data_IF_860658223821
#
_entry.id   IF_860658223821
#
_cell.length_a   1.000
_cell.length_b   1.000
_cell.length_c   1.000
_cell.angle_alpha   90.00
_cell.angle_beta   90.00
_cell.angle_gamma   90.00
#
_symmetry.space_group_name_H-M   'P 1'
#
loop_
_entity.id
_entity.type
_entity.pdbx_description
1 polymer ?
#
# COMPACT_ATOMS: atom_id res chain seq x y z
N UNK A 1 -23.92 -22.24 -4.20
CA UNK A 1 -23.57 -21.38 -2.88
C UNK A 1 -24.18 -21.21 -1.66
N UNK A 2 -24.55 -21.88 -0.78
CA UNK A 2 -25.24 -21.91 0.11
C UNK A 2 -24.44 -20.23 1.34
N UNK A 3 -25.28 -19.30 1.21
CA UNK A 3 -24.90 -18.14 2.25
C UNK A 3 -25.14 -18.78 3.67
N UNK A 4 -24.46 -19.02 4.68
CA UNK A 4 -24.71 -19.57 6.29
C UNK A 4 -25.45 -18.29 7.04
N UNK A 5 -26.21 -18.21 7.86
CA UNK A 5 -26.54 -17.42 8.66
C UNK A 5 -25.92 -16.27 8.85
N UNK A 6 -24.91 -16.34 9.58
CA UNK A 6 -23.54 -15.44 9.30
C UNK A 6 -22.37 -15.11 8.74
N UNK A 7 -22.70 -15.34 7.58
CA UNK A 7 -22.17 -15.19 6.46
C UNK A 7 -22.69 -13.52 5.69
N UNK A 8 -22.50 -13.04 4.27
CA UNK A 8 -22.48 -12.51 3.39
C UNK A 8 -21.70 -12.83 2.16
N UNK A 9 -22.85 -13.38 1.36
CA UNK A 9 -22.45 -13.98 -0.03
C UNK A 9 -23.12 -13.26 -1.37
N UNK A 10 -22.21 -13.64 -2.59
CA UNK A 10 -23.04 -13.37 -3.65
C UNK A 10 -22.07 -13.14 -5.28
N UNK A 11 -22.53 -12.14 -5.90
CA UNK A 11 -21.55 -12.05 -7.21
C UNK A 11 -21.17 -11.02 -7.16
N UNK A 12 -19.72 -10.90 -8.03
CA UNK A 12 -19.43 -9.41 -8.75
C UNK A 12 -19.87 -9.25 -10.12
N UNK A 13 -20.46 -8.71 -10.61
CA UNK A 13 -20.11 -8.35 -11.97
C UNK A 13 -19.24 -6.87 -12.21
N UNK A 14 -18.74 -6.91 -13.59
CA UNK A 14 -18.13 -5.77 -14.13
C UNK A 14 -18.85 -6.03 -15.78
N UNK A 15 -18.29 -4.72 -16.08
CA UNK A 15 -19.09 -4.70 -18.18
C UNK A 15 -18.85 -5.93 -18.61
N UNK A 16 -17.76 -6.72 -18.80
CA UNK A 16 -17.95 -8.03 -19.52
C UNK A 16 -18.07 -9.06 -18.73
N UNK A 17 -19.19 -8.92 -17.57
CA UNK A 17 -19.52 -10.19 -17.02
C UNK A 17 -19.17 -10.23 -15.82
N UNK A 18 -18.83 -11.83 -15.07
CA UNK A 18 -18.57 -11.89 -13.92
C UNK A 18 -17.06 -11.25 -13.34
N UNK A 19 -16.53 -10.73 -12.47
CA UNK A 19 -15.61 -10.36 -12.14
C UNK A 19 -14.87 -10.65 -11.33
N UNK A 20 -13.69 -11.85 -11.60
CA UNK A 20 -12.85 -12.73 -10.90
C UNK A 20 -11.46 -11.88 -10.20
N UNK A 21 -11.05 -12.05 -9.14
CA UNK A 21 -9.93 -12.08 -8.51
C UNK A 21 -9.79 -10.66 -8.24
N UNK A 22 -11.22 -10.05 -7.54
CA UNK A 22 -11.37 -8.71 -6.81
C UNK A 22 -11.97 -8.80 -5.28
N UNK A 23 -11.80 -7.77 -4.45
CA UNK A 23 -11.89 -7.80 -3.39
C UNK A 23 -13.11 -7.30 -2.70
N UNK A 24 -14.17 -8.51 -2.33
CA UNK A 24 -15.16 -7.96 -1.43
C UNK A 24 -14.93 -7.54 -0.01
N UNK A 25 -15.46 -6.51 0.14
CA UNK A 25 -14.66 -6.15 1.76
C UNK A 25 -16.04 -5.54 2.38
N UNK A 26 -16.13 -6.09 3.67
CA UNK A 26 -17.12 -5.74 4.26
C UNK A 26 -17.25 -4.94 5.94
N UNK A 27 -17.41 -3.56 5.91
CA UNK A 27 -16.72 -3.29 6.94
C UNK A 27 -17.90 -2.14 7.64
N UNK A 28 -17.32 -2.43 9.01
CA UNK A 28 -18.46 -1.94 10.54
C UNK A 28 -18.12 -0.85 11.62
N UNK A 29 -18.70 -0.18 11.82
CA UNK A 29 -18.39 0.70 13.34
C UNK A 29 -19.13 0.12 14.23
N UNK A 30 -20.18 -0.76 14.05
CA UNK A 30 -21.23 -0.84 15.15
C UNK A 30 -20.99 -1.92 15.92
N UNK A 31 -19.57 -2.31 16.26
CA UNK A 31 -18.66 -3.21 17.02
C UNK A 31 -17.75 -1.97 17.85
N UNK A 32 -17.44 -2.52 19.08
CA UNK A 32 -16.65 -2.14 20.14
C UNK A 32 -15.33 -1.13 19.36
N UNK A 33 -14.42 -2.00 17.95
CA UNK A 33 -13.73 -1.49 17.36
C UNK A 33 -14.15 -1.74 16.05
N UNK A 34 -13.63 -0.50 15.32
CA UNK A 34 -13.55 -0.34 13.30
C UNK A 34 -13.56 -2.40 13.36
N UNK A 35 -14.14 -2.94 12.41
CA UNK A 35 -13.97 -4.56 11.78
C UNK A 35 -13.96 -4.46 10.43
N UNK A 36 -13.30 -5.07 9.50
CA UNK A 36 -13.14 -5.34 8.49
C UNK A 36 -12.77 -6.87 8.30
N UNK A 37 -13.98 -7.35 7.22
CA UNK A 37 -13.54 -8.27 6.47
C UNK A 37 -13.27 -8.61 5.09
N UNK A 38 -12.15 -9.16 4.51
CA UNK A 38 -12.03 -9.18 3.17
C UNK A 38 -11.65 -10.35 2.86
N UNK A 39 -12.60 -10.80 1.46
CA UNK A 39 -12.78 -11.88 0.59
C UNK A 39 -11.99 -11.59 -0.68
N UNK A 40 -11.77 -12.89 -1.69
CA UNK A 40 -11.78 -12.45 -3.02
C UNK A 40 -12.47 -13.36 -3.71
N UNK A 41 -12.83 -12.70 -4.79
CA UNK A 41 -13.73 -13.77 -5.90
C UNK A 41 -13.37 -14.59 -6.98
N UNK A 42 -13.91 -15.48 -6.78
CA UNK A 42 -13.57 -16.82 -7.62
C UNK A 42 -13.63 -16.07 -9.49
N UNK A 43 -13.72 -17.16 -10.10
CA UNK A 43 -14.04 -17.06 -11.79
C UNK A 43 -14.84 -16.59 -12.37
N UNK A 44 -16.09 -16.80 -11.66
CA UNK A 44 -17.27 -16.61 -11.87
C UNK A 44 -17.94 -15.57 -10.75
N UNK A 45 -17.16 -14.72 -10.71
CA UNK A 45 -17.21 -13.32 -9.95
C UNK A 45 -17.86 -13.92 -8.27
N UNK A 46 -17.83 -15.25 -7.76
CA UNK A 46 -18.58 -15.40 -6.83
C UNK A 46 -17.60 -15.18 -5.34
N UNK A 47 -18.10 -14.31 -4.21
CA UNK A 47 -17.65 -14.78 -3.10
C UNK A 47 -18.73 -15.10 -2.10
N UNK A 48 -17.63 -15.22 -0.63
CA UNK A 48 -18.60 -15.74 0.76
C UNK A 48 -17.63 -15.15 1.65
N UNK A 49 -17.98 -13.90 1.97
CA UNK A 49 -17.86 -13.09 3.24
C UNK A 49 -18.32 -14.11 4.94
N UNK A 50 -17.20 -14.90 5.23
CA UNK A 50 -17.65 -15.80 6.42
C UNK A 50 -17.41 -15.47 7.57
N UNK A 51 -18.21 -15.77 8.69
CA UNK A 51 -18.17 -15.94 9.86
C UNK A 51 -18.29 -14.65 10.71
N UNK A 52 -19.10 -13.56 10.11
CA UNK A 52 -19.41 -12.32 10.73
C UNK A 52 -19.94 -11.90 11.64
N UNK A 53 -19.36 -11.20 12.53
CA UNK A 53 -20.32 -11.02 14.15
C UNK A 53 -21.66 -10.14 13.37
N UNK A 54 -22.70 -10.29 14.27
CA UNK A 54 -24.27 -9.99 14.41
C UNK A 54 -23.91 -7.46 14.56
N UNK A 55 -23.45 -7.58 13.13
CA UNK A 55 -23.72 -5.93 12.95
C UNK A 55 -24.30 -5.35 11.33
N UNK A 56 -24.40 -4.20 11.50
CA UNK A 56 -24.63 -3.94 9.85
C UNK A 56 -23.16 -3.44 9.36
N UNK A 57 -23.18 -3.55 8.00
CA UNK A 57 -21.88 -3.76 7.54
C UNK A 57 -22.12 -2.82 6.03
N UNK A 58 -21.24 -2.20 5.71
CA UNK A 58 -21.23 -1.40 4.45
C UNK A 58 -20.45 -2.20 3.27
N UNK A 59 -21.06 -2.81 2.27
CA UNK A 59 -20.20 -4.18 1.50
C UNK A 59 -19.73 -3.19 0.20
N UNK A 60 -18.70 -3.59 0.21
CA UNK A 60 -17.90 -2.63 -1.49
C UNK A 60 -16.89 -3.75 -2.22
N UNK A 61 -16.59 -3.48 -3.48
CA UNK A 61 -15.66 -3.78 -4.18
C UNK A 61 -14.41 -2.80 -4.60
N UNK A 62 -13.03 -3.62 -4.41
CA UNK A 62 -12.26 -2.63 -4.94
C UNK A 62 -11.25 -4.13 -5.83
N UNK A 63 -10.53 -3.76 -6.62
CA UNK A 63 -9.85 -4.21 -7.32
C UNK A 63 -8.56 -3.76 -8.41
N UNK A 64 -7.70 -3.98 -8.59
CA UNK A 64 -6.35 -3.27 -9.64
C UNK A 64 -7.29 -3.01 -11.04
N UNK A 65 -7.57 -2.42 -11.71
CA UNK A 65 -7.27 -1.49 -12.50
C UNK A 65 -9.26 -0.84 -12.55
N UNK A 66 -9.72 -1.30 -11.23
CA UNK A 66 -11.34 -0.37 -10.85
C UNK A 66 -10.78 0.74 -10.00
N UNK A 67 -11.87 1.39 -9.87
CA UNK A 67 -11.99 2.56 -9.06
C UNK A 67 -12.89 1.87 -7.81
N UNK A 68 -13.13 1.98 -6.57
CA UNK A 68 -13.72 1.47 -5.42
C UNK A 68 -14.96 1.68 -6.07
N UNK A 69 -16.32 0.58 -5.57
CA UNK A 69 -17.38 0.91 -5.76
C UNK A 69 -18.38 1.47 -4.65
N UNK A 70 -19.39 1.84 -5.24
CA UNK A 70 -20.23 2.40 -4.21
C UNK A 70 -20.73 1.72 -3.15
N UNK A 71 -21.01 1.58 -1.96
CA UNK A 71 -20.75 0.83 -0.56
C UNK A 71 -22.48 0.60 -0.71
N UNK A 72 -22.61 -1.03 -0.34
CA UNK A 72 -23.67 -1.54 -0.25
C UNK A 72 -24.10 -1.76 1.16
N UNK A 73 -25.59 -1.24 1.88
CA UNK A 73 -25.31 -1.65 3.45
C UNK A 73 -25.99 -3.16 3.41
N UNK A 74 -25.57 -3.95 4.28
CA UNK A 74 -26.04 -5.24 4.66
C UNK A 74 -26.19 -5.96 5.68
N UNK A 75 -26.50 -6.74 5.95
CA UNK A 75 -26.28 -7.29 7.50
C UNK A 75 -26.17 -9.05 7.09
N UNK A 76 -25.35 -9.73 8.07
CA UNK A 76 -25.35 -11.45 7.90
C UNK A 76 -26.71 -12.38 7.45
N UNK A 77 -26.84 -13.44 6.47
CA UNK A 77 -27.45 -14.10 5.71
C UNK A 77 -28.02 -13.85 4.90
N UNK A 78 -27.35 -12.44 4.22
CA UNK A 78 -27.91 -11.85 2.98
C UNK A 78 -26.88 -12.22 1.87
N UNK A 79 -27.66 -12.52 0.33
CA UNK A 79 -26.82 -12.56 -0.60
C UNK A 79 -27.05 -10.94 -1.38
N UNK A 80 -26.02 -10.43 -1.85
CA UNK A 80 -25.87 -9.37 -2.96
C UNK A 80 -25.20 -9.47 -3.51
N UNK A 81 -25.71 -8.01 -5.20
CA UNK A 81 -25.06 -8.27 -6.43
C UNK A 81 -24.50 -7.22 -6.12
N UNK A 82 -22.89 -7.16 -6.38
CA UNK A 82 -22.12 -5.77 -6.23
C UNK A 82 -21.49 -6.04 -7.79
N UNK A 83 -21.60 -4.49 -8.21
CA UNK A 83 -21.13 -4.47 -9.63
C UNK A 83 -19.49 -3.53 -8.94
N UNK A 84 -18.63 -4.52 -9.56
CA UNK A 84 -17.30 -3.75 -10.40
C UNK A 84 -17.31 -2.16 -10.92
N UNK A 85 -16.70 -1.46 -10.53
CA UNK A 85 -16.59 0.12 -11.56
C UNK A 85 -15.21 0.17 -12.09
N UNK A 86 -15.25 0.48 -13.49
CA UNK A 86 -14.05 0.37 -13.80
C UNK A 86 -13.13 1.93 -13.72
N UNK A 87 -12.12 1.89 -13.59
CA UNK A 87 -10.97 3.33 -13.24
C UNK A 87 -11.38 4.07 -14.73
N UNK A 88 -11.63 5.06 -14.91
CA UNK A 88 -12.18 6.06 -15.50
C UNK A 88 -11.05 6.37 -16.75
N UNK A 89 -9.15 6.32 -16.22
CA UNK A 89 -7.74 6.19 -16.54
C UNK A 89 -7.07 5.49 -15.83
N UNK A 90 -5.99 5.13 -16.04
CA UNK A 90 -4.88 4.37 -15.36
C UNK A 90 -4.44 5.41 -14.13
N UNK A 91 -4.53 6.45 -14.14
CA UNK A 91 -4.32 6.83 -13.46
C UNK A 91 -5.18 6.75 -11.71
N UNK A 92 -6.43 6.92 -12.25
CA UNK A 92 -7.28 6.14 -11.56
C UNK A 92 -7.56 4.92 -10.96
N UNK A 93 -7.17 3.94 -11.95
CA UNK A 93 -7.13 2.45 -11.12
C UNK A 93 -5.86 2.36 -10.54
N UNK A 94 -4.70 3.31 -10.73
CA UNK A 94 -3.17 3.41 -9.65
C UNK A 94 -3.48 3.73 -8.43
N UNK A 95 -4.62 4.63 -7.99
CA UNK A 95 -4.68 5.39 -7.13
C UNK A 95 -4.23 4.29 -5.80
N UNK A 96 -5.22 3.12 -6.07
CA UNK A 96 -5.26 1.92 -5.14
C UNK A 96 -3.82 0.80 -5.07
N UNK A 97 -2.91 1.06 -5.93
CA UNK A 97 -1.72 0.07 -6.24
C UNK A 97 -0.98 0.24 -4.75
N UNK A 98 -0.21 -0.74 -4.65
CA UNK A 98 0.56 -0.91 -3.65
C UNK A 98 1.48 -0.06 -3.75
N UNK A 99 2.25 0.36 -2.58
CA UNK A 99 3.12 1.63 -2.38
C UNK A 99 4.36 1.35 -3.30
N UNK A 100 5.08 -0.42 -3.43
CA UNK A 100 6.30 -0.75 -3.57
C UNK A 100 5.81 -0.93 -5.62
N UNK A 101 4.93 -0.58 -5.88
CA UNK A 101 4.90 -0.30 -7.42
C UNK A 101 5.23 0.94 -7.81
N UNK A 102 4.55 1.80 -7.02
CA UNK A 102 4.45 3.68 -7.23
C UNK A 102 6.42 3.99 -6.45
N UNK A 103 6.62 2.83 -5.72
CA UNK A 103 7.88 2.82 -5.74
C UNK A 103 9.16 2.31 -6.69
N UNK A 104 8.63 1.17 -7.25
CA UNK A 104 8.89 0.86 -8.41
C UNK A 104 9.72 1.41 -9.19
N UNK A 105 8.80 2.94 -9.51
CA UNK A 105 8.96 3.55 -10.78
C UNK A 105 10.63 4.17 -10.48
N UNK A 106 11.01 4.66 -9.75
CA UNK A 106 12.47 5.07 -9.19
C UNK A 106 13.26 5.01 -9.76
N UNK A 107 14.10 6.06 -10.59
CA UNK A 107 14.86 5.44 -11.41
C UNK A 107 16.45 5.90 -10.90
N UNK A 108 17.03 4.45 -10.08
CA UNK A 108 18.01 4.22 -9.35
C UNK A 108 19.15 4.44 -10.34
N UNK A 109 20.66 4.69 -9.66
CA UNK A 109 22.10 5.12 -10.28
C UNK A 109 22.11 3.88 -10.91
N UNK A 110 22.62 4.06 -12.65
CA UNK A 110 23.11 2.91 -13.00
C UNK A 110 24.11 2.01 -12.85
N UNK A 111 24.38 0.49 -12.37
CA UNK A 111 25.55 -0.13 -12.13
C UNK A 111 27.11 0.27 -12.52
N UNK A 112 27.34 1.12 -13.72
CA UNK A 112 28.25 1.32 -14.27
C UNK A 112 28.98 2.93 -13.84
N UNK A 113 27.52 3.30 -12.53
CA UNK A 113 28.25 4.68 -12.25
C UNK A 113 28.41 4.45 -10.75
N UNK A 114 28.88 3.19 -10.38
CA UNK A 114 29.55 2.30 -9.22
C UNK A 114 31.20 2.45 -9.10
N UNK A 115 32.10 2.44 -8.29
CA UNK A 115 32.08 3.13 -7.06
C UNK A 115 31.73 4.61 -7.02
N UNK A 116 30.80 5.21 -5.97
CA UNK A 116 30.67 6.43 -6.45
C UNK A 116 31.85 7.44 -6.36
N UNK A 117 31.83 8.63 -6.78
CA UNK A 117 33.08 9.22 -6.92
C UNK A 117 33.26 10.99 -6.42
N UNK A 118 31.89 11.07 -5.65
CA UNK A 118 31.86 12.29 -4.46
C UNK A 118 31.25 13.35 -5.25
N UNK A 119 30.97 14.58 -4.89
CA UNK A 119 30.14 15.78 -5.13
C UNK A 119 30.60 16.39 -6.47
N UNK A 120 31.68 16.42 -6.98
CA UNK A 120 32.81 16.80 -8.15
C UNK A 120 33.19 16.02 -8.99
N UNK A 121 32.32 14.39 -8.88
CA UNK A 121 32.33 13.25 -9.79
C UNK A 121 30.42 13.05 -10.07
N UNK A 122 30.49 12.04 -10.09
CA UNK A 122 28.81 11.59 -10.33
C UNK A 122 27.84 11.76 -8.90
N UNK A 123 28.14 12.68 -8.00
CA UNK A 123 27.50 13.01 -6.89
C UNK A 123 27.03 12.20 -5.98
N UNK A 124 27.35 10.40 -6.08
CA UNK A 124 27.48 9.43 -5.14
C UNK A 124 28.63 9.53 -4.27
N UNK A 125 28.21 9.04 -2.89
CA UNK A 125 29.45 9.09 -2.22
C UNK A 125 30.45 8.15 -2.32
N UNK A 126 31.25 8.14 -2.43
CA UNK A 126 32.60 7.30 -2.22
C UNK A 126 32.33 6.20 -1.65
N UNK A 127 31.83 6.21 -0.30
CA UNK A 127 31.33 4.73 0.53
C UNK A 127 30.83 3.84 0.21
N UNK A 128 29.84 4.30 -1.24
CA UNK A 128 28.74 3.35 -1.90
C UNK A 128 29.36 2.99 -2.87
N UNK A 129 30.16 1.27 -2.79
CA UNK A 129 31.02 0.86 -3.84
C UNK A 129 30.01 0.23 -4.76
N UNK A 130 28.68 -0.03 -4.51
CA UNK A 130 27.70 -0.87 -5.85
C UNK A 130 26.49 -0.20 -5.54
N UNK A 131 25.69 -0.75 -6.52
CA UNK A 131 24.46 -0.57 -7.28
C UNK A 131 23.55 -1.03 -5.52
N UNK A 132 24.05 -2.26 -5.43
CA UNK A 132 23.21 -2.84 -3.88
C UNK A 132 23.86 -2.14 -3.42
N UNK A 133 24.77 -1.70 -2.47
CA UNK A 133 24.73 -1.13 -1.42
C UNK A 133 24.09 0.33 -1.59
N UNK A 134 23.63 1.13 -2.11
CA UNK A 134 22.47 1.86 -2.87
C UNK A 134 21.24 1.67 -2.87
N UNK A 135 21.02 0.34 -3.01
CA UNK A 135 19.73 -0.15 -3.03
C UNK A 135 19.30 -0.68 -1.75
N UNK A 136 20.44 -1.33 -1.03
CA UNK A 136 20.02 -1.49 0.22
C UNK A 136 19.81 -0.62 1.43
N UNK A 137 20.58 0.28 1.31
CA UNK A 137 20.27 2.33 1.95
C UNK A 137 18.63 2.63 1.38
N UNK A 138 18.70 2.57 0.25
CA UNK A 138 17.04 3.14 0.29
C UNK A 138 15.76 2.52 0.30
N UNK A 139 16.58 1.02 0.49
CA UNK A 139 15.12 -0.04 0.88
C UNK A 139 15.21 -0.68 2.43
N UNK A 140 15.08 -1.76 2.65
CA UNK A 140 15.22 -1.74 3.96
C UNK A 140 15.99 -1.68 5.00
N UNK A 141 17.77 -1.58 4.44
CA UNK A 141 18.67 -0.77 5.13
C UNK A 141 18.54 -0.02 6.20
N UNK A 142 17.60 1.49 5.99
CA UNK A 142 17.81 2.31 6.15
C UNK A 142 16.09 3.12 5.60
N UNK A 143 15.97 3.48 4.51
CA UNK A 143 15.08 4.41 4.29
C UNK A 143 13.55 3.39 4.57
N UNK A 144 12.77 2.69 4.04
CA UNK A 144 12.06 1.83 4.03
C UNK A 144 11.89 0.98 5.53
N UNK A 145 12.98 1.38 6.49
CA UNK A 145 12.60 0.28 8.16
C UNK A 145 11.70 1.11 8.47
N UNK A 146 11.61 2.76 8.69
CA UNK A 146 10.77 3.63 9.73
C UNK A 146 9.64 4.10 8.50
N UNK A 147 9.27 4.03 7.47
CA UNK A 147 8.18 4.58 6.74
C UNK A 147 8.07 3.76 5.10
N UNK A 148 6.81 3.60 4.73
CA UNK A 148 6.48 3.24 3.18
C UNK A 148 7.24 4.08 2.43
N UNK A 149 7.78 3.69 1.13
CA UNK A 149 7.94 4.62 0.06
C UNK A 149 7.19 4.37 -0.59
N UNK A 150 6.55 5.33 -1.66
CA UNK A 150 5.51 4.90 -2.92
C UNK A 150 3.56 5.32 -2.25
N UNK A 151 3.60 5.54 -1.19
CA UNK A 151 2.06 5.85 -0.49
C UNK A 151 1.53 7.07 -1.11
N UNK A 152 0.78 7.75 -1.21
CA UNK A 152 0.31 8.65 -1.33
C UNK A 152 0.67 9.90 -0.27
N UNK A 153 0.83 9.83 0.21
CA UNK A 153 1.98 11.09 1.26
C UNK A 153 3.56 10.98 0.99
N UNK A 154 4.39 9.59 -0.14
CA UNK A 154 5.29 9.64 0.06
C UNK A 154 5.44 9.78 -1.64
N UNK A 155 4.91 9.71 -1.96
CA UNK A 155 5.01 9.72 -3.87
C UNK A 155 4.84 10.93 -4.53
N UNK A 156 3.68 11.67 -3.76
CA UNK A 156 3.45 13.40 -4.04
C UNK A 156 4.44 14.46 -3.03
N UNK A 157 4.33 15.24 -3.39
CA UNK A 157 4.70 16.86 -2.55
C UNK A 157 3.65 17.18 -1.56
N UNK A 158 3.35 16.82 -0.75
CA UNK A 158 2.22 17.90 0.06
C UNK A 158 2.25 19.67 -0.32
N UNK A 159 1.32 19.73 -0.35
CA UNK A 159 0.80 21.47 -0.74
C UNK A 159 1.42 22.42 -0.20
N UNK A 160 1.83 22.03 1.16
CA UNK A 160 2.59 22.92 2.39
C UNK A 160 4.22 23.42 1.64
N UNK A 161 4.59 22.39 0.77
CA UNK A 161 5.99 22.37 -0.38
C UNK A 161 6.08 22.85 -1.53
N UNK A 162 4.53 22.82 -1.66
CA UNK A 162 4.24 23.18 -3.28
C UNK A 162 4.95 25.03 -3.91
N UNK A 163 5.05 26.17 -2.62
CA UNK A 163 5.41 27.15 -3.21
C UNK A 163 7.42 27.25 -3.32
N UNK A 164 7.84 26.41 -3.13
CA UNK A 164 9.30 26.31 -3.25
C UNK A 164 9.64 25.95 -4.75
N UNK A 165 10.69 27.09 -4.88
CA UNK A 165 10.94 27.67 -6.23
C UNK A 165 10.99 25.95 -7.49
N UNK A 166 11.65 24.87 -6.73
CA UNK A 166 12.00 23.74 -7.52
C UNK A 166 11.50 22.28 -6.72
N UNK A 167 11.18 21.13 -7.53
CA UNK A 167 11.30 19.70 -6.81
C UNK A 167 12.13 19.72 -5.78
N UNK A 168 13.37 19.89 -6.13
CA UNK A 168 14.73 19.36 -5.56
C UNK A 168 14.38 20.80 -3.78
N UNK A 169 14.31 21.46 -4.42
CA UNK A 169 14.39 22.22 -2.88
C UNK A 169 13.17 21.74 -2.11
N UNK A 170 11.68 21.25 -3.09
CA UNK A 170 10.94 20.69 -2.01
C UNK A 170 10.69 19.60 -1.18
N UNK A 171 11.58 18.64 -2.13
CA UNK A 171 12.44 17.70 -1.50
C UNK A 171 13.28 17.30 -0.39
N UNK A 172 14.29 18.92 -0.74
CA UNK A 172 15.00 18.82 0.47
C UNK A 172 14.32 19.26 1.82
N UNK A 173 13.35 20.49 1.58
CA UNK A 173 12.75 21.10 2.87
C UNK A 173 11.59 19.59 3.47
N UNK A 174 11.44 19.31 2.62
CA UNK A 174 10.54 17.97 2.99
C UNK A 174 11.35 16.85 3.75
N UNK A 175 12.40 16.39 3.51
CA UNK A 175 13.04 15.45 4.86
C UNK A 175 13.64 16.64 5.54
N UNK A 176 14.10 17.50 5.24
CA UNK A 176 14.28 18.34 6.77
C UNK A 176 13.25 18.61 7.77
N UNK A 177 11.97 17.74 7.59
CA UNK A 177 11.09 18.40 8.13
C UNK A 177 10.44 17.13 9.65
N UNK A 178 10.51 17.37 10.49
CA UNK A 178 9.92 16.89 12.08
C UNK A 178 11.08 16.02 12.64
N UNK A 179 11.03 15.09 13.54
CA UNK A 179 12.03 15.20 14.85
C UNK A 179 12.66 13.96 14.02
N UNK A 180 12.92 13.52 12.63
CA UNK A 180 13.58 12.75 12.56
C UNK A 180 14.26 13.27 10.92
N UNK A 181 13.95 14.15 10.92
CA UNK A 181 14.58 15.10 10.25
C UNK A 181 16.29 15.33 9.66
N UNK A 182 16.95 15.57 10.56
CA UNK A 182 18.47 15.60 10.38
C UNK A 182 18.47 13.82 10.39
N UNK A 183 18.55 12.99 10.81
CA UNK A 183 18.53 11.43 10.61
C UNK A 183 18.15 11.00 9.51
N UNK A 184 16.89 11.80 8.63
CA UNK A 184 16.79 11.43 7.25
C UNK A 184 17.86 11.70 6.26
N UNK A 185 18.37 13.21 6.89
CA UNK A 185 19.04 13.94 5.60
C UNK A 185 20.74 13.41 6.12
N UNK A 186 21.24 12.64 7.35
CA UNK A 186 22.23 12.08 7.14
C UNK A 186 22.44 10.59 6.55
N UNK A 187 21.20 10.61 6.90
CA UNK A 187 21.23 8.68 5.50
C UNK A 187 21.27 9.19 3.78
N UNK A 188 20.30 10.28 3.52
CA UNK A 188 21.01 11.17 2.22
C UNK A 188 22.22 11.42 1.99
N UNK A 189 22.58 12.22 3.29
CA UNK A 189 24.35 12.62 2.77
C UNK A 189 25.24 11.15 2.49
N UNK A 190 24.86 10.10 3.26
CA UNK A 190 25.87 9.12 2.77
C UNK A 190 25.67 8.44 1.80
N UNK A 191 24.84 8.42 1.00
CA UNK A 191 24.39 8.08 -0.92
C UNK A 191 25.05 9.04 -1.45
N UNK A 192 24.92 10.43 -1.40
CA UNK A 192 25.03 11.31 -2.04
C UNK A 192 24.26 12.11 -1.87
N UNK A 193 23.92 13.41 -1.18
CA UNK A 193 23.13 14.26 -0.98
C UNK A 193 22.47 15.18 -2.45
N UNK A 194 22.58 15.60 -3.33
CA UNK A 194 21.94 16.35 -4.17
C UNK A 194 22.13 15.21 -5.48
N UNK A 195 22.69 14.17 -5.75
CA UNK A 195 22.19 13.69 -6.63
C UNK A 195 20.88 12.47 -6.24
N UNK A 196 21.20 12.61 -4.64
CA UNK A 196 19.79 11.42 -4.40
C UNK A 196 18.67 11.63 -4.22
N UNK A 197 18.54 13.63 -3.45
CA UNK A 197 17.59 14.53 -3.55
C UNK A 197 16.80 14.86 -4.99
N UNK A 198 17.59 14.57 -6.05
CA UNK A 198 17.57 15.32 -7.61
C UNK A 198 16.63 13.56 -7.58
N UNK A 199 17.48 12.36 -7.97
CA UNK A 199 16.37 11.61 -8.01
C UNK A 199 14.99 11.20 -7.32
N UNK A 200 15.03 11.29 -6.36
CA UNK A 200 13.54 11.53 -5.82
C UNK A 200 12.37 12.67 -6.34
N UNK A 201 13.00 14.05 -6.71
CA UNK A 201 12.75 15.11 -7.30
C UNK A 201 12.07 14.56 -8.53
N UNK A 202 13.05 14.34 -9.15
CA UNK A 202 12.40 13.87 -10.66
C UNK A 202 11.12 12.32 -10.74
N UNK A 203 11.57 11.47 -9.55
CA UNK A 203 10.94 10.19 -9.60
C UNK A 203 9.03 10.84 -9.37
N UNK A 204 9.10 12.41 -8.51
CA UNK A 204 7.45 12.61 -7.84
C UNK A 204 7.14 13.64 -9.15
N UNK A 205 8.69 13.91 -9.73
CA UNK A 205 7.39 15.29 -10.55
C UNK A 205 7.36 14.40 -11.92
N UNK A 206 8.10 13.20 -12.36
CA UNK A 206 7.49 12.06 -13.38
C UNK A 206 6.00 11.60 -12.83
N UNK A 207 5.95 11.13 -11.85
CA UNK A 207 4.37 11.21 -11.27
C UNK A 207 3.32 11.51 -11.43
N UNK A 208 3.65 13.17 -10.87
CA UNK A 208 3.17 14.50 -11.10
C UNK A 208 1.92 15.12 -12.59
N UNK A 209 3.56 14.12 -13.60
CA UNK A 209 2.94 14.31 -15.33
C UNK A 209 2.04 13.53 -15.74
N UNK A 210 2.11 12.54 -15.09
CA UNK A 210 1.28 11.49 -15.75
C UNK A 210 1.87 9.85 -15.43
N UNK A 211 3.04 9.75 -14.83
CA UNK A 211 3.57 8.31 -14.89
C UNK A 211 3.04 7.34 -14.00
N UNK A 212 2.51 6.42 -14.13
CA UNK A 212 1.75 5.59 -13.47
C UNK A 212 2.52 4.19 -13.56
N UNK A 213 3.07 3.16 -12.46
CA UNK A 213 3.48 2.35 -12.36
C UNK A 213 2.35 0.97 -13.31
N UNK A 214 2.92 0.16 -13.85
CA UNK A 214 2.52 -1.12 -14.36
C UNK A 214 1.55 -1.73 -13.21
N UNK A 215 0.43 -1.97 -13.98
CA UNK A 215 -0.93 -2.41 -12.82
C UNK A 215 -0.37 -4.14 -12.64
N UNK A 216 -0.63 -4.36 -10.92
CA UNK A 216 -0.23 -5.27 -10.13
C UNK A 216 -1.20 -6.40 -10.89
N UNK A 217 -0.84 -7.53 -10.81
CA UNK A 217 -1.90 -8.99 -11.26
C UNK A 217 -3.16 -9.20 -10.02
N UNK A 218 -3.82 -9.49 -10.48
CA UNK A 218 -4.83 -9.63 -9.65
C UNK A 218 -4.87 -10.94 -8.91
N UNK A 219 -5.21 -11.19 -7.65
CA UNK A 219 -5.54 -12.84 -6.80
C UNK A 219 -6.06 -14.05 -8.40
N UNK A 220 -4.99 -14.87 -8.36
CA UNK A 220 -5.26 -15.89 -9.64
C UNK A 220 -5.71 -17.33 -8.68
N UNK A 221 -6.21 -18.34 -9.04
CA UNK A 221 -5.83 -19.47 -8.22
C UNK A 221 -6.39 -20.16 -6.70
N UNK A 222 -5.23 -20.34 -6.09
CA UNK A 222 -5.15 -20.75 -4.96
C UNK A 222 -5.13 -19.31 -3.98
N UNK A 223 -5.07 -18.11 -4.55
CA UNK A 223 -4.98 -16.90 -3.64
C UNK A 223 -6.00 -16.30 -3.40
N UNK A 224 -6.88 -16.90 -4.48
CA UNK A 224 -8.39 -16.60 -4.54
C UNK A 224 -9.14 -17.01 -3.01
N UNK A 225 -8.62 -17.97 -2.44
CA UNK A 225 -8.68 -18.28 -0.44
C UNK A 225 -8.42 -17.79 0.52
N UNK A 226 -7.96 -16.49 0.26
CA UNK A 226 -7.71 -15.86 1.40
C UNK A 226 -9.01 -15.35 2.11
N UNK A 227 -9.27 -15.12 3.19
CA UNK A 227 -9.81 -14.14 4.29
C UNK A 227 -9.08 -13.34 5.17
N UNK A 228 -8.89 -12.35 5.18
CA UNK A 228 -8.60 -11.46 5.59
C UNK A 228 -9.35 -10.71 6.32
N UNK A 229 -9.22 -10.65 7.95
CA UNK A 229 -9.79 -10.23 9.21
C UNK A 229 -8.95 -9.12 9.58
N UNK A 230 -9.39 -7.82 9.87
CA UNK A 230 -9.02 -6.79 10.58
C UNK A 230 -9.73 -6.23 11.48
N UNK A 231 -9.33 -6.28 12.65
CA UNK A 231 -9.67 -5.27 13.76
C UNK A 231 -9.06 -4.09 14.38
N UNK A 232 -9.56 -2.96 14.29
CA UNK A 232 -8.85 -1.96 14.73
C UNK A 232 -8.31 -1.70 16.14
N UNK A 233 -7.01 -1.35 16.18
CA UNK A 233 -6.54 -1.66 17.44
C UNK A 233 -5.25 -0.39 17.54
N UNK A 234 -6.27 0.59 18.35
CA UNK A 234 -5.50 1.84 18.54
C UNK A 234 -6.63 3.01 18.56
N UNK A 235 -6.29 4.10 19.37
CA UNK A 235 -7.06 5.40 18.40
C UNK A 235 -5.96 6.04 17.79
N UNK A 236 -6.15 7.37 17.70
CA UNK A 236 -5.60 8.14 16.58
C UNK A 236 -3.97 9.00 17.07
N UNK A 237 -4.14 9.16 18.72
CA UNK A 237 -3.17 9.83 19.64
C UNK A 237 -2.48 8.79 19.87
N UNK A 238 -2.46 7.48 19.13
CA UNK A 238 -1.51 6.10 19.61
C UNK A 238 -0.29 5.76 18.26
N UNK A 239 1.00 5.92 18.27
CA UNK A 239 2.24 5.90 18.27
C UNK A 239 2.63 4.95 17.32
N UNK A 240 3.18 3.55 18.48
CA UNK A 240 3.44 2.51 17.75
C UNK A 240 2.70 1.18 18.69
N UNK A 241 2.12 0.11 18.04
CA UNK A 241 2.09 -0.84 18.94
C UNK A 241 2.79 -2.03 18.54
N UNK A 242 3.08 -3.06 18.59
CA UNK A 242 4.11 -3.95 18.23
C UNK A 242 3.13 -5.33 18.69
N UNK A 243 1.91 -6.15 18.53
CA UNK A 243 1.61 -7.24 18.73
C UNK A 243 2.16 -7.86 17.63
N UNK A 244 3.16 -9.25 19.01
CA UNK A 244 3.36 -11.09 17.73
C UNK A 244 1.94 -11.48 18.23
N UNK A 245 1.43 -12.04 17.44
CA UNK A 245 0.22 -12.86 17.37
C UNK A 245 0.41 -14.47 17.67
N UNK A 246 1.55 -14.64 17.39
CA UNK A 246 2.50 -16.06 17.41
C UNK A 246 3.59 -16.17 16.98
N UNK A 247 4.55 -17.17 17.43
CA UNK A 247 6.06 -17.54 17.24
C UNK A 247 6.17 -17.48 15.78
N UNK A 248 7.44 -16.79 14.71
CA UNK A 248 7.50 -16.58 13.60
C UNK A 248 8.43 -18.01 13.54
N UNK A 249 8.90 -18.63 14.05
CA UNK A 249 9.62 -19.87 14.10
C UNK A 249 8.15 -21.18 14.15
N UNK A 250 7.27 -20.68 14.43
CA UNK A 250 6.41 -21.91 14.84
C UNK A 250 5.07 -21.30 14.69
N UNK A 251 4.41 -20.79 13.47
CA UNK A 251 3.16 -19.82 13.46
C UNK A 251 1.68 -20.53 14.06
N UNK A 252 1.82 -21.72 14.50
CA UNK A 252 0.58 -22.58 15.04
C UNK A 252 0.49 -22.73 15.98
N UNK A 253 1.37 -21.65 16.92
CA UNK A 253 1.45 -22.14 18.63
C UNK A 253 0.37 -21.67 18.95
N UNK A 254 0.17 -20.35 18.30
CA UNK A 254 -1.72 -19.39 19.12
C UNK A 254 -2.31 -19.58 17.31
N UNK A 255 -2.45 -20.67 17.21
CA UNK A 255 -3.50 -21.03 16.68
C UNK A 255 -5.49 -20.64 16.92
N UNK A 256 -5.84 -19.77 16.43
CA UNK A 256 -6.98 -19.06 17.71
C UNK A 256 -7.05 -18.74 18.64
N UNK A 257 -5.92 -18.51 19.03
CA UNK A 257 -5.54 -18.00 20.83
C UNK A 257 -6.15 -16.45 20.66
N UNK A 258 -5.78 -16.01 22.19
CA UNK A 258 -6.52 -14.58 22.67
C UNK A 258 -5.17 -14.01 21.98
N UNK A 259 -5.56 -12.58 21.72
CA UNK A 259 -4.13 -11.36 21.25
C UNK A 259 -5.06 -10.17 22.73
N UNK A 260 -3.35 -10.41 23.19
CA UNK A 260 -3.70 -9.02 24.22
C UNK A 260 -2.81 -7.54 24.16
N UNK A 261 -3.09 -6.56 24.04
CA UNK A 261 -2.51 -5.18 23.99
C UNK A 261 -3.13 -4.33 24.05
#
# INVERSE_FOLDING_TARGET
>A
MSVGADDIGGVVTGPNGPEAGVWVIAETNDLPTKFVRIVVTDDQGRYLIPDLPRAKYNVWVRGYGLVDSPKSPSTIGQTLALNAVPAPNPRAAAEIYPAGHWYSLLEVPAKSEFPGTGPTGNGISPNVKSQADFLRTIKSGTCTACHQLGTKGTREIPAMFKSLPTSTAQWERRVQSGQAGAGMLANIGRLGHQRTIKMFADWTDRIAAGEVPPAPRRPQGIERNVVITEWDWADPKAYLHDVVSTDRRNPSVNANGLLYG
#
